data_IF_052435826054
#
_entry.id   IF_052435826054
#
_cell.length_a   1.000
_cell.length_b   1.000
_cell.length_c   1.000
_cell.angle_alpha   90.00
_cell.angle_beta   90.00
_cell.angle_gamma   90.00
#
_symmetry.space_group_name_H-M   'P 1'
#
loop_
_entity.id
_entity.type
_entity.pdbx_description
1 polymer ?
#
# COMPACT_ATOMS: atom_id res chain seq x y z
N UNK A 1 0.01 20.01 16.38
CA UNK A 1 -0.39 20.53 15.18
C UNK A 1 -1.51 19.13 14.56
N UNK A 2 -2.79 19.50 14.08
CA UNK A 2 -3.38 18.10 13.86
C UNK A 2 -3.57 18.00 12.37
N UNK A 3 -3.05 16.93 12.12
CA UNK A 3 -3.04 16.48 10.82
C UNK A 3 -4.52 16.14 10.58
N UNK A 4 -5.17 16.57 9.68
CA UNK A 4 -6.37 16.35 9.04
C UNK A 4 -6.54 15.42 8.01
N UNK A 5 -6.34 14.02 8.71
CA UNK A 5 -6.58 12.45 7.75
C UNK A 5 -7.90 13.47 6.92
N UNK A 6 -7.40 13.72 5.72
CA UNK A 6 -8.15 14.27 4.32
C UNK A 6 -8.28 13.20 2.85
N UNK A 7 -9.64 13.38 2.73
CA UNK A 7 -10.15 12.74 0.93
C UNK A 7 -8.76 12.42 0.45
N UNK A 8 -8.34 13.66 0.18
CA UNK A 8 -6.99 13.42 -0.72
C UNK A 8 -6.25 12.22 -1.06
N UNK A 9 -6.64 11.13 -0.34
CA UNK A 9 -5.27 9.84 -0.10
C UNK A 9 -6.24 9.10 -1.50
N UNK A 10 -7.99 9.16 -1.54
CA UNK A 10 -8.53 8.33 -2.25
C UNK A 10 -7.89 8.87 -4.12
N UNK A 11 -8.03 10.14 -4.00
CA UNK A 11 -7.98 10.66 -5.78
C UNK A 11 -6.49 10.09 -6.27
N UNK A 12 -5.21 9.56 -5.35
CA UNK A 12 -4.07 9.12 -5.18
C UNK A 12 -3.98 7.80 -6.06
N UNK A 13 -4.98 6.89 -5.48
CA UNK A 13 -5.40 5.53 -5.95
C UNK A 13 -6.16 5.45 -7.20
N UNK A 14 -6.54 6.24 -7.81
CA UNK A 14 -6.97 5.79 -9.44
C UNK A 14 -6.11 5.14 -10.40
N UNK A 15 -7.08 3.88 -10.79
CA UNK A 15 -5.75 3.09 -11.41
C UNK A 15 -5.80 3.54 -12.82
N UNK A 16 -5.19 4.13 -13.56
CA UNK A 16 -4.82 3.99 -15.36
C UNK A 16 -4.21 2.55 -15.62
N UNK A 17 -4.52 2.48 -17.26
CA UNK A 17 -4.06 0.88 -17.67
C UNK A 17 -2.82 0.85 -17.33
N UNK A 18 -1.84 1.25 -16.67
CA UNK A 18 -0.44 0.92 -16.51
C UNK A 18 0.34 1.75 -15.04
N UNK A 19 -0.93 2.07 -14.45
CA UNK A 19 0.36 2.99 -12.72
C UNK A 19 -0.98 2.38 -11.70
N UNK A 20 -0.77 2.46 -10.78
CA UNK A 20 -1.21 2.22 -9.24
C UNK A 20 -1.48 3.55 -8.53
N UNK A 21 -0.82 4.70 -9.04
CA UNK A 21 -0.44 5.91 -8.18
C UNK A 21 -0.36 7.73 -9.16
N UNK A 22 -1.29 8.18 -9.09
CA UNK A 22 -1.49 9.64 -10.21
C UNK A 22 -1.62 10.18 -9.28
N UNK A 23 -1.27 11.51 -9.39
CA UNK A 23 -0.78 13.03 -8.59
C UNK A 23 -2.68 13.48 -9.06
N UNK A 24 -2.94 13.68 -7.53
CA UNK A 24 -4.35 14.36 -7.68
C UNK A 24 -4.18 15.90 -8.64
N UNK A 25 -3.07 16.56 -8.71
CA UNK A 25 -3.49 18.01 -8.63
C UNK A 25 -3.12 18.12 -10.32
N UNK A 26 -2.20 17.62 -11.43
CA UNK A 26 -1.45 17.49 -12.55
C UNK A 26 -1.64 16.03 -13.09
N UNK A 27 -1.98 15.15 -12.22
CA UNK A 27 -2.24 13.93 -13.55
C UNK A 27 -0.52 13.18 -13.37
N UNK A 28 0.12 14.49 -12.87
CA UNK A 28 1.61 13.57 -13.17
C UNK A 28 2.24 12.29 -12.48
N UNK A 29 3.10 11.89 -12.24
CA UNK A 29 3.52 10.75 -11.48
C UNK A 29 3.87 11.21 -10.21
N UNK A 30 3.46 9.48 -9.40
CA UNK A 30 4.02 10.23 -7.78
C UNK A 30 5.08 9.06 -7.52
N UNK A 31 5.84 9.34 -6.68
CA UNK A 31 7.17 8.89 -6.49
C UNK A 31 6.49 8.69 -4.81
N UNK A 32 7.04 6.97 -4.25
CA UNK A 32 6.77 6.96 -2.73
C UNK A 32 8.36 6.77 -2.11
N UNK A 33 8.76 7.77 -1.22
CA UNK A 33 10.34 7.82 -0.70
C UNK A 33 9.65 7.06 1.07
N UNK A 34 10.42 6.27 1.18
CA UNK A 34 10.20 5.60 2.87
C UNK A 34 11.89 6.59 3.75
N UNK A 35 11.12 7.20 4.60
CA UNK A 35 12.31 8.19 5.40
C UNK A 35 13.12 6.89 5.93
N UNK A 36 12.21 7.77 7.31
CA UNK A 36 12.59 7.22 8.45
C UNK A 36 11.60 6.09 9.14
N UNK A 37 12.37 4.99 9.59
CA UNK A 37 11.18 3.57 10.58
C UNK A 37 10.78 4.25 11.89
N UNK A 38 9.66 3.91 11.79
CA UNK A 38 8.67 4.26 13.17
C UNK A 38 8.72 3.00 13.69
N UNK A 39 9.48 3.63 15.26
CA UNK A 39 9.65 2.21 16.09
C UNK A 39 8.48 1.36 16.78
N UNK A 40 7.80 0.39 16.40
CA UNK A 40 6.50 -0.42 16.66
C UNK A 40 6.95 -1.62 16.73
N UNK A 41 6.79 -1.82 18.14
CA UNK A 41 6.96 -3.71 18.45
C UNK A 41 5.64 -4.00 18.58
N UNK A 42 4.75 -3.62 18.43
CA UNK A 42 3.47 -4.06 18.12
C UNK A 42 2.99 -4.27 17.16
N UNK A 43 3.48 -4.37 15.50
CA UNK A 43 3.44 -4.72 14.48
C UNK A 43 4.28 -6.21 14.12
N UNK A 44 4.21 -6.88 13.34
CA UNK A 44 5.21 -8.01 12.70
C UNK A 44 5.92 -6.88 11.38
N UNK A 45 5.83 -6.07 11.03
CA UNK A 45 6.33 -5.33 10.02
C UNK A 45 7.05 -4.24 10.08
N UNK A 46 8.14 -3.33 9.79
CA UNK A 46 8.39 -2.34 10.10
C UNK A 46 7.58 -1.07 9.34
N UNK A 47 6.42 -0.45 10.15
CA UNK A 47 6.32 1.19 9.40
C UNK A 47 7.31 1.85 9.02
N UNK A 48 7.37 2.43 8.32
CA UNK A 48 8.39 3.98 7.69
C UNK A 48 7.22 5.51 7.81
N UNK A 49 7.86 6.01 8.31
CA UNK A 49 7.43 7.71 7.91
C UNK A 49 7.87 7.61 5.95
N UNK A 50 6.56 8.15 5.45
CA UNK A 50 6.82 8.29 4.18
C UNK A 50 6.34 9.40 3.29
N UNK A 51 6.87 9.88 2.22
CA UNK A 51 6.31 10.83 1.66
C UNK A 51 6.43 10.94 0.04
N UNK A 52 4.89 11.11 0.12
CA UNK A 52 4.12 10.83 -1.74
C UNK A 52 4.34 11.96 -2.41
N UNK A 53 5.53 12.34 -3.15
CA UNK A 53 5.79 13.50 -4.00
C UNK A 53 5.50 13.41 -5.84
N UNK A 54 5.12 14.47 -5.90
CA UNK A 54 5.03 14.59 -7.81
C UNK A 54 5.97 15.06 -8.31
N UNK A 55 6.46 14.18 -9.34
CA UNK A 55 7.69 14.98 -10.40
C UNK A 55 7.53 16.22 -10.66
N UNK A 56 6.05 16.49 -11.05
CA UNK A 56 5.92 17.41 -11.69
C UNK A 56 5.32 18.63 -11.39
N UNK A 57 4.49 18.40 -9.90
CA UNK A 57 4.30 19.40 -9.49
C UNK A 57 4.65 19.83 -8.15
N UNK A 58 4.37 20.59 -7.29
CA UNK A 58 4.27 20.94 -6.11
C UNK A 58 3.49 19.89 -4.91
N UNK A 59 3.06 19.08 -5.55
CA UNK A 59 2.44 18.09 -4.90
C UNK A 59 2.57 17.05 -3.66
N UNK A 60 2.77 17.23 -2.59
CA UNK A 60 3.49 16.53 -1.51
C UNK A 60 2.63 15.97 -0.40
N UNK A 61 2.67 14.98 0.25
CA UNK A 61 1.66 14.00 0.98
C UNK A 61 3.13 13.46 2.14
N UNK A 62 2.50 13.42 3.68
CA UNK A 62 3.62 12.90 4.59
C UNK A 62 2.57 11.84 4.58
N UNK A 63 2.74 10.71 5.01
CA UNK A 63 2.20 9.43 5.40
C UNK A 63 3.00 8.18 6.17
N UNK A 64 2.10 6.83 6.50
CA UNK A 64 3.02 5.98 6.71
C UNK A 64 3.08 4.86 5.23
N UNK A 65 4.38 4.07 5.23
CA UNK A 65 3.87 3.20 4.42
C UNK A 65 4.73 1.66 5.46
N UNK A 66 4.40 0.79 4.93
CA UNK A 66 5.26 -0.48 5.64
C UNK A 66 4.84 -1.88 4.19
N UNK A 67 6.18 -3.03 4.57
CA UNK A 67 5.67 -4.13 3.67
C UNK A 67 5.42 -5.04 4.28
N UNK A 68 4.42 -5.80 3.53
CA UNK A 68 3.96 -7.40 4.40
C UNK A 68 4.06 -8.81 3.64
N UNK A 69 4.89 -9.12 4.05
CA UNK A 69 5.22 -10.61 3.14
C UNK A 69 4.10 -11.84 3.89
N UNK A 70 3.21 -12.00 2.81
CA UNK A 70 1.78 -13.01 2.81
C UNK A 70 1.20 -13.23 1.75
N UNK A 71 0.44 -14.00 1.52
CA UNK A 71 -0.63 -14.63 0.76
C UNK A 71 -1.96 -14.18 0.71
N UNK A 72 -2.47 -13.66 -0.32
CA UNK A 72 -3.77 -13.73 -1.18
C UNK A 72 -4.42 -15.10 -0.15
N UNK A 73 -5.74 -14.25 0.50
CA UNK A 73 -6.69 -15.33 0.52
C UNK A 73 -7.90 -15.17 0.23
N UNK A 74 -8.23 -13.78 -0.20
CA UNK A 74 -9.61 -12.82 -0.90
C UNK A 74 -9.40 -11.77 -1.52
N UNK A 75 -10.33 -11.37 -2.20
CA UNK A 75 -9.91 -9.98 -3.00
C UNK A 75 -11.41 -10.08 -3.53
N UNK A 76 -11.75 -8.15 -3.95
CA UNK A 76 -12.72 -7.63 -4.33
C UNK A 76 -12.29 -6.80 -5.27
N UNK A 77 -13.15 -5.95 -5.54
CA UNK A 77 -12.96 -4.84 -6.37
C UNK A 77 -12.23 -3.44 -5.91
N UNK A 78 -12.46 -3.56 -4.18
CA UNK A 78 -11.55 -2.30 -3.71
C UNK A 78 -11.11 -2.92 -2.96
N UNK A 79 -11.24 -4.52 -1.72
CA UNK A 79 -10.05 -4.92 -1.12
C UNK A 79 -9.54 -6.17 -1.38
N UNK A 80 -8.56 -5.78 -0.72
CA UNK A 80 -7.56 -7.74 -0.69
C UNK A 80 -7.37 -7.86 1.03
N UNK A 81 -7.49 -9.23 0.82
CA UNK A 81 -7.17 -10.09 2.40
C UNK A 81 -6.00 -10.55 1.90
N UNK A 82 -4.85 -10.24 2.78
CA UNK A 82 -3.56 -10.86 2.90
C UNK A 82 -3.31 -11.56 4.40
N UNK A 83 -3.34 -12.92 4.13
CA UNK A 83 -3.02 -13.50 5.15
C UNK A 83 -1.27 -13.53 5.42
N UNK A 84 -1.25 -13.18 6.78
CA UNK A 84 0.40 -12.96 6.81
C UNK A 84 0.90 -13.35 8.52
N UNK A 85 2.00 -12.87 9.24
CA UNK A 85 2.14 -13.43 10.40
C UNK A 85 2.22 -11.71 11.56
N UNK A 86 1.61 -11.91 12.62
CA UNK A 86 1.39 -10.95 13.72
C UNK A 86 3.32 -10.84 14.35
N UNK A 87 3.12 -10.55 15.32
CA UNK A 87 4.84 -9.73 16.40
C UNK A 87 4.80 -11.16 16.89
N UNK A 88 4.16 -12.29 17.67
CA UNK A 88 4.27 -12.99 17.88
C UNK A 88 4.59 -14.64 17.75
N UNK A 89 4.23 -14.25 16.24
CA UNK A 89 4.30 -15.31 14.86
C UNK A 89 2.80 -16.13 14.86
N UNK A 90 1.96 -15.51 15.17
CA UNK A 90 0.29 -15.99 15.25
C UNK A 90 0.47 -15.59 13.44
N UNK A 91 -0.83 -16.66 13.38
CA UNK A 91 -1.43 -15.84 11.65
C UNK A 91 -2.54 -14.77 11.69
N UNK A 92 -2.39 -13.86 10.78
CA UNK A 92 -3.54 -12.81 10.92
C UNK A 92 -3.61 -12.71 9.56
N UNK A 93 -4.87 -12.20 9.50
CA UNK A 93 -5.60 -11.70 7.92
C UNK A 93 -5.57 -10.40 8.39
N UNK A 94 -5.10 -9.43 7.55
CA UNK A 94 -5.15 -8.06 7.35
C UNK A 94 -5.91 -7.94 6.06
N UNK A 95 -6.96 -6.53 5.77
CA UNK A 95 -7.73 -6.63 4.59
C UNK A 95 -7.21 -4.92 4.57
N UNK A 96 -7.07 -4.42 3.43
CA UNK A 96 -6.27 -3.15 2.75
C UNK A 96 -6.86 -3.08 1.61
N UNK A 97 -7.47 -1.69 1.64
CA UNK A 97 -7.73 -1.42 0.16
C UNK A 97 -6.57 -1.40 -0.92
N UNK A 98 -6.49 -1.48 -2.35
CA UNK A 98 -5.73 -1.98 -3.77
C UNK A 98 -6.10 -1.08 -4.78
N UNK A 99 -4.93 -1.33 -5.23
CA UNK A 99 -4.78 -0.42 -6.41
C UNK A 99 -4.27 -1.73 -7.60
N UNK A 100 -3.86 -2.65 -6.75
CA UNK A 100 -3.37 -3.82 -7.99
C UNK A 100 -4.39 -4.39 -8.90
N UNK A 101 -3.78 -4.62 -9.95
CA UNK A 101 -4.78 -5.49 -11.14
C UNK A 101 -5.30 -6.81 -10.37
N UNK A 102 -6.65 -7.07 -10.84
CA UNK A 102 -7.55 -8.01 -10.48
C UNK A 102 -6.67 -9.09 -11.28
N UNK A 103 -6.12 -9.23 -11.86
CA UNK A 103 -5.58 -10.07 -12.78
C UNK A 103 -4.29 -11.04 -12.28
N UNK A 104 -3.26 -10.17 -11.64
CA UNK A 104 -2.44 -10.51 -11.18
C UNK A 104 -2.85 -10.87 -9.67
N UNK A 105 -3.65 -9.87 -9.20
CA UNK A 105 -4.77 -11.05 -7.95
C UNK A 105 -4.93 -12.52 -7.87
N UNK A 106 -5.72 -12.84 -9.01
CA UNK A 106 -6.22 -13.88 -9.43
C UNK A 106 -4.83 -14.74 -9.52
N UNK A 107 -3.51 -14.24 -10.15
CA UNK A 107 -2.56 -15.29 -10.58
C UNK A 107 -1.89 -15.63 -9.16
N UNK A 108 -1.62 -14.85 -8.39
CA UNK A 108 -1.20 -14.87 -6.91
C UNK A 108 -2.21 -15.87 -6.02
N UNK A 109 -3.64 -15.49 -6.44
CA UNK A 109 -4.15 -16.51 -5.85
C UNK A 109 -4.34 -17.26 -5.46
N UNK A 110 -4.48 -18.07 -6.80
CA UNK A 110 -3.66 -19.42 -7.98
C UNK A 110 -2.62 -19.98 -7.26
N UNK A 111 -1.58 -19.43 -7.27
CA UNK A 111 -0.10 -19.53 -7.14
C UNK A 111 -0.09 -19.79 -5.64
N UNK A 112 -0.78 -19.30 -5.13
CA UNK A 112 -0.01 -19.32 -3.36
C UNK A 112 1.06 -19.16 -3.22
N UNK A 113 1.41 -18.50 -3.82
CA UNK A 113 2.86 -17.52 -3.43
C UNK A 113 2.81 -16.46 -2.23
N UNK A 114 4.24 -16.35 -1.35
CA UNK A 114 4.46 -15.57 -1.01
C UNK A 114 4.50 -14.38 -1.10
N UNK A 115 4.82 -13.25 -1.13
CA UNK A 115 4.88 -12.11 -1.65
C UNK A 115 4.86 -11.02 -1.03
N UNK A 116 5.94 -9.83 -0.84
CA UNK A 116 6.27 -8.68 -0.36
C UNK A 116 4.76 -7.42 -0.74
N UNK A 117 4.14 -7.08 0.23
CA UNK A 117 2.88 -6.10 -0.27
C UNK A 117 3.35 -4.87 0.11
N UNK A 118 3.36 -3.64 -0.70
CA UNK A 118 3.59 -2.29 -0.39
C UNK A 118 2.30 -2.25 -0.13
N UNK A 119 1.92 -1.37 1.18
CA UNK A 119 1.16 -0.66 2.08
C UNK A 119 1.18 0.54 2.31
N UNK A 120 0.90 1.65 1.23
CA UNK A 120 0.99 2.95 1.89
C UNK A 120 -0.43 3.58 2.04
N UNK A 121 -0.08 4.39 3.36
CA UNK A 121 -1.56 4.78 3.78
C UNK A 121 -2.40 4.14 3.91
N UNK A 122 -2.92 2.51 4.49
CA UNK A 122 -3.40 1.44 4.63
C UNK A 122 -4.10 1.35 2.93
N UNK A 123 -3.22 1.13 2.25
CA UNK A 123 -3.68 0.94 0.68
C UNK A 123 -2.57 0.17 0.23
N UNK A 124 -2.56 -0.89 -0.56
CA UNK A 124 -1.95 -2.05 -1.66
C UNK A 124 -1.84 -1.35 -2.89
N UNK A 125 -0.41 -0.97 -2.83
CA UNK A 125 0.40 -0.22 -3.95
C UNK A 125 0.63 -1.29 -4.89
N UNK A 126 1.73 -1.67 -4.63
CA UNK A 126 2.47 -2.62 -5.69
C UNK A 126 2.63 -4.16 -4.43
N UNK A 127 3.05 -5.17 -5.55
CA UNK A 127 3.75 -6.03 -5.21
C UNK A 127 5.05 -5.82 -5.73
N UNK A 128 6.04 -6.94 -4.70
CA UNK A 128 7.45 -5.90 -4.85
C UNK A 128 7.84 -8.37 -4.96
N UNK A 129 8.26 -8.95 -6.34
CA UNK A 129 8.86 -9.83 -6.48
C UNK A 129 9.35 -9.72 -7.85
#
# INVERSE_FOLDING_TARGET
MSYKKTSVAEDIWGQTAQRSMTCPQCKGFLTVVQVEPIYDTDNAYTPYRTVVECSTCSFRMVTESFTILGGIKDFDNEYVEIGSWGPSGSRVLSRFKHSISINLLNELKKSQELVEFLIVNEHVVQVIG
#
